data_IF_104182923480
#
_entry.id   IF_104182923480
#
_cell.length_a   1.000
_cell.length_b   1.000
_cell.length_c   1.000
_cell.angle_alpha   90.00
_cell.angle_beta   90.00
_cell.angle_gamma   90.00
#
_symmetry.space_group_name_H-M   'P 1'
#
loop_
_entity.id
_entity.type
_entity.pdbx_description
1 polymer ?
#
# COMPACT_ATOMS: atom_id res chain seq x y z
N UNK A 1 13.00 -9.33 3.61
CA UNK A 1 14.66 -9.12 4.11
C UNK A 1 15.45 -8.13 3.99
N UNK A 2 15.88 -8.01 5.32
CA UNK A 2 16.82 -6.60 5.45
C UNK A 2 17.85 -6.49 3.50
N UNK A 3 18.11 -5.11 3.64
CA UNK A 3 19.01 -4.97 2.42
C UNK A 3 20.23 -5.69 2.34
N UNK A 4 20.71 -5.71 3.16
CA UNK A 4 22.02 -6.61 3.41
C UNK A 4 22.15 -8.07 3.34
N UNK A 5 21.14 -9.03 3.84
CA UNK A 5 20.52 -9.90 3.63
C UNK A 5 20.21 -10.23 2.25
N UNK A 6 19.89 -9.72 1.72
CA UNK A 6 19.37 -9.64 0.06
C UNK A 6 20.94 -9.60 -0.81
N UNK A 7 22.05 -8.76 -0.43
CA UNK A 7 23.28 -8.57 -1.33
C UNK A 7 24.15 -9.61 -1.16
N UNK A 8 24.06 -10.37 0.00
CA UNK A 8 24.48 -11.68 0.25
C UNK A 8 23.81 -13.24 -0.77
N UNK A 9 22.93 -12.79 -1.29
CA UNK A 9 22.20 -13.70 -2.02
C UNK A 9 23.17 -14.15 -3.30
N UNK A 10 23.33 -15.70 -3.25
CA UNK A 10 24.10 -16.15 -5.11
C UNK A 10 23.17 -15.88 -5.88
N UNK A 11 23.84 -15.06 -6.62
CA UNK A 11 23.38 -15.08 -8.72
C UNK A 11 23.26 -16.61 -8.78
N UNK A 12 23.61 -17.36 -8.74
CA UNK A 12 23.88 -18.53 -9.91
C UNK A 12 23.26 -19.75 -9.15
N UNK A 13 22.87 -19.43 -7.64
CA UNK A 13 21.94 -20.83 -6.84
C UNK A 13 20.50 -20.11 -7.02
N UNK A 14 19.80 -21.07 -8.18
CA UNK A 14 18.13 -21.64 -8.99
C UNK A 14 17.12 -20.71 -7.45
N UNK A 15 17.76 -21.29 -5.94
CA UNK A 15 16.93 -20.96 -4.79
C UNK A 15 16.74 -19.33 -4.58
N UNK A 16 18.07 -18.86 -4.53
CA UNK A 16 18.09 -17.85 -4.34
C UNK A 16 17.67 -16.84 -5.29
N UNK A 17 17.73 -16.90 -6.71
CA UNK A 17 16.63 -16.22 -7.66
C UNK A 17 15.18 -16.20 -7.37
N UNK A 18 14.82 -17.37 -6.75
CA UNK A 18 13.21 -17.13 -6.44
C UNK A 18 13.10 -16.37 -4.90
N UNK A 19 13.83 -16.54 -4.06
CA UNK A 19 14.14 -15.73 -3.13
C UNK A 19 14.07 -14.20 -3.88
N UNK A 20 14.93 -13.77 -4.15
CA UNK A 20 14.96 -12.21 -4.86
C UNK A 20 13.80 -12.27 -5.27
N UNK A 21 13.12 -12.78 -6.27
CA UNK A 21 11.79 -12.44 -7.05
C UNK A 21 10.84 -12.74 -5.77
N UNK A 22 10.30 -13.25 -5.36
CA UNK A 22 9.40 -13.04 -4.18
C UNK A 22 9.81 -11.57 -3.27
N UNK A 23 10.72 -11.19 -2.66
CA UNK A 23 10.89 -10.22 -1.90
C UNK A 23 11.22 -8.87 -2.85
N UNK A 24 11.54 -8.85 -4.16
CA UNK A 24 11.12 -7.90 -5.44
C UNK A 24 9.17 -7.90 -5.18
N UNK A 25 8.97 -8.47 -5.63
CA UNK A 25 7.38 -8.44 -5.24
C UNK A 25 6.78 -8.19 -3.73
N UNK A 26 7.41 -8.32 -3.09
CA UNK A 26 7.21 -8.31 -1.65
C UNK A 26 6.85 -6.12 -1.74
N UNK A 27 8.10 -6.30 -1.77
CA UNK A 27 8.52 -4.45 -1.99
C UNK A 27 7.84 -3.65 -2.77
N UNK A 28 7.58 -4.63 -3.98
CA UNK A 28 6.31 -3.62 -5.25
C UNK A 28 5.20 -3.41 -4.50
N UNK A 29 4.65 -4.57 -4.14
CA UNK A 29 3.02 -4.84 -3.33
C UNK A 29 3.22 -3.64 -2.33
N UNK A 30 3.97 -3.61 -1.52
CA UNK A 30 4.63 -2.62 -0.21
C UNK A 30 4.47 -1.21 -0.80
N UNK A 31 5.31 -0.89 -2.07
CA UNK A 31 5.20 0.27 -2.20
C UNK A 31 3.60 1.00 -3.22
N UNK A 32 3.05 -0.15 -3.26
CA UNK A 32 1.40 0.02 -3.65
C UNK A 32 0.31 0.83 -2.44
N UNK A 33 0.63 -0.07 -1.34
CA UNK A 33 0.19 0.04 -0.49
C UNK A 33 0.35 1.17 0.52
N UNK A 34 1.68 1.53 0.43
CA UNK A 34 2.58 2.71 1.50
C UNK A 34 1.48 3.76 0.35
N UNK A 35 1.09 4.19 -0.75
CA UNK A 35 0.72 5.25 -1.15
C UNK A 35 -0.67 5.21 -1.23
N UNK A 36 -1.66 4.41 -1.04
CA UNK A 36 -3.11 4.57 0.33
C UNK A 36 -3.12 4.74 1.65
N UNK A 37 -2.42 4.34 2.08
CA UNK A 37 -2.06 4.23 3.29
C UNK A 37 -1.84 6.00 3.61
N UNK A 38 -1.25 6.53 2.70
CA UNK A 38 -0.70 7.84 2.90
C UNK A 38 -2.10 8.92 2.45
N UNK A 39 -2.24 8.88 1.18
CA UNK A 39 -4.01 9.34 1.12
C UNK A 39 -4.90 9.25 2.38
N UNK A 40 -5.13 8.37 2.65
CA UNK A 40 -5.79 7.70 3.98
C UNK A 40 -5.53 8.58 4.79
N UNK A 41 -4.32 8.45 5.29
CA UNK A 41 -3.73 9.27 6.54
C UNK A 41 -3.67 10.33 6.51
N UNK A 42 -3.04 11.07 5.58
CA UNK A 42 -3.10 12.72 5.17
C UNK A 42 -4.13 13.70 4.22
N UNK A 43 -4.79 13.34 2.95
CA UNK A 43 -5.60 13.55 2.41
C UNK A 43 -7.35 13.25 3.46
N UNK A 44 -7.43 12.21 3.87
CA UNK A 44 -8.52 12.40 4.39
C UNK A 44 -8.63 12.27 6.09
N UNK A 45 -7.49 12.71 6.52
CA UNK A 45 -7.26 13.08 7.95
C UNK A 45 -7.31 11.91 9.07
N UNK A 46 -7.43 10.97 8.62
CA UNK A 46 -7.50 9.48 9.54
C UNK A 46 -6.31 9.22 10.26
N UNK A 47 -5.69 9.67 10.99
CA UNK A 47 -4.45 9.65 11.72
C UNK A 47 -3.94 8.57 12.68
N UNK A 48 -5.49 9.26 13.62
CA UNK A 48 -5.62 8.80 14.79
C UNK A 48 -7.12 8.34 14.91
N UNK A 49 -7.29 7.03 15.62
CA UNK A 49 -8.30 6.25 15.72
C UNK A 49 -8.89 6.64 17.55
N UNK A 50 -9.95 6.44 17.80
CA UNK A 50 -10.42 6.36 19.10
C UNK A 50 -10.79 4.88 19.09
N UNK A 51 -10.22 4.32 20.34
CA UNK A 51 -10.60 2.99 20.90
C UNK A 51 -12.44 2.70 21.08
N UNK A 52 -12.64 3.45 21.29
CA UNK A 52 -14.23 3.22 21.32
C UNK A 52 -15.10 3.42 20.27
N UNK A 53 -16.02 2.45 19.77
CA UNK A 53 -16.55 2.34 19.04
C UNK A 53 -16.20 1.85 17.45
N UNK A 54 -14.89 0.57 17.62
CA UNK A 54 -14.35 -0.10 17.06
C UNK A 54 -15.10 -0.84 15.83
N UNK A 55 -16.32 -1.19 15.94
CA UNK A 55 -17.04 -1.70 14.62
C UNK A 55 -17.27 -0.46 13.94
N UNK A 56 -17.35 1.12 14.20
CA UNK A 56 -18.14 2.11 13.37
C UNK A 56 -16.87 2.25 12.48
N UNK A 57 -14.98 2.56 13.57
CA UNK A 57 -14.05 3.01 12.85
C UNK A 57 -13.68 1.60 11.97
N UNK A 58 -14.31 0.61 12.01
CA UNK A 58 -13.47 -0.42 10.79
C UNK A 58 -14.36 -0.29 9.76
N UNK A 59 -15.76 0.30 9.72
CA UNK A 59 -16.53 0.66 8.61
C UNK A 59 -16.00 1.50 7.83
N UNK A 60 -15.28 3.20 8.79
CA UNK A 60 -15.20 4.05 8.17
C UNK A 60 -13.99 3.78 7.92
N UNK A 61 -12.63 2.85 7.84
CA UNK A 61 -11.60 2.61 7.47
C UNK A 61 -12.25 2.03 5.96
N UNK A 62 -12.72 0.99 5.92
CA UNK A 62 -13.22 0.34 4.72
C UNK A 62 -13.54 1.33 3.74
N UNK A 63 -14.71 2.32 3.83
CA UNK A 63 -15.13 2.78 3.34
C UNK A 63 -13.66 3.77 2.53
N UNK A 64 -13.22 4.45 3.94
CA UNK A 64 -12.00 5.49 3.17
C UNK A 64 -10.59 4.54 2.11
N UNK A 65 -11.05 3.28 2.47
CA UNK A 65 -9.70 3.04 1.09
C UNK A 65 -10.47 3.00 -0.13
N UNK A 66 -11.76 2.98 0.10
CA UNK A 66 -12.77 2.45 -1.11
C UNK A 66 -12.70 3.74 -1.99
N UNK A 67 -12.60 4.82 -1.28
CA UNK A 67 -12.92 6.38 -1.70
C UNK A 67 -11.32 6.63 -2.21
N UNK A 68 -10.23 5.92 -1.57
CA UNK A 68 -8.80 6.62 -1.99
C UNK A 68 -8.88 5.50 -3.39
N UNK A 69 -9.58 4.74 -3.88
CA UNK A 69 -9.24 4.32 -5.05
C UNK A 69 -9.29 5.20 -6.27
N UNK A 70 -10.64 5.97 -5.92
CA UNK A 70 -11.45 7.07 -6.41
C UNK A 70 -10.27 8.13 -6.92
N UNK A 71 -9.82 8.87 -5.48
CA UNK A 71 -9.26 9.67 -5.47
C UNK A 71 -8.10 9.61 -5.88
N UNK A 72 -6.94 8.18 -6.24
CA UNK A 72 -5.83 8.06 -7.43
C UNK A 72 -6.33 7.94 -9.05
N UNK A 73 -7.60 8.05 -9.11
CA UNK A 73 -7.80 8.36 -10.66
C UNK A 73 -8.90 9.59 -10.88
N UNK A 74 -8.84 10.27 -10.15
CA UNK A 74 -10.00 11.61 -10.01
C UNK A 74 -9.35 12.24 -11.09
N UNK A 75 -8.06 12.63 -11.81
CA UNK A 75 -7.47 13.28 -12.56
C UNK A 75 -8.23 12.46 -14.45
N UNK A 76 -8.02 11.12 -13.89
CA UNK A 76 -9.16 11.03 -15.52
C UNK A 76 -10.31 11.10 -15.36
N UNK A 77 -11.41 10.81 -14.36
CA UNK A 77 -12.71 10.96 -14.13
C UNK A 77 -12.98 12.52 -13.97
N UNK A 78 -12.38 13.45 -13.68
CA UNK A 78 -12.83 14.72 -13.97
C UNK A 78 -12.13 14.87 -15.20
N UNK A 79 -11.98 14.85 -15.95
CA UNK A 79 -11.23 14.57 -17.27
C UNK A 79 -11.72 14.30 -18.51
N UNK A 80 -12.70 13.25 -18.03
CA UNK A 80 -14.09 12.78 -18.84
C UNK A 80 -15.24 12.87 -18.55
N UNK A 81 -14.94 13.76 -17.66
CA UNK A 81 -16.23 15.20 -17.67
C UNK A 81 -16.31 16.58 -18.89
N UNK A 82 -15.36 15.93 -19.65
CA UNK A 82 -15.01 17.03 -21.24
C UNK A 82 -15.47 16.60 -22.18
#
# INVERSE_FOLDING_TARGET
MRTGKRRALEPNSKRDRVLEKIEKLKASVRAKVEHQFRVVKQQFGYAKVRYRGLAKNTARLTMLFAMSNLWMVRRQLLGAQG
#
